data_IF_921798211238
#
_entry.id   IF_921798211238
#
_cell.length_a   1.000
_cell.length_b   1.000
_cell.length_c   1.000
_cell.angle_alpha   90.00
_cell.angle_beta   90.00
_cell.angle_gamma   90.00
#
_symmetry.space_group_name_H-M   'P 1'
#
loop_
_entity.id
_entity.type
_entity.pdbx_description
1 polymer ?
#
# COMPACT_ATOMS: atom_id res chain seq x y z
N UNK A 1 -0.42 -12.49 5.62
CA UNK A 1 -1.32 -11.48 5.99
C UNK A 1 -2.57 -11.31 5.22
N UNK A 2 -3.24 -10.38 5.92
CA UNK A 2 -4.79 -10.67 5.68
C UNK A 2 -5.34 -9.27 5.03
N UNK A 3 -6.23 -9.38 4.26
CA UNK A 3 -5.93 -7.94 3.40
C UNK A 3 -6.86 -6.52 4.22
N UNK A 4 -6.95 -7.19 5.42
CA UNK A 4 -7.21 -6.02 7.07
C UNK A 4 -5.81 -5.59 7.09
N UNK A 5 -4.85 -6.49 7.46
CA UNK A 5 -3.75 -6.16 7.77
C UNK A 5 -2.53 -5.29 6.83
N UNK A 6 -2.84 -6.16 5.35
CA UNK A 6 -2.70 -4.53 4.61
C UNK A 6 -2.68 -3.32 4.33
N UNK A 7 -3.87 -3.21 4.47
CA UNK A 7 -4.58 -2.02 4.98
C UNK A 7 -3.93 -0.83 5.55
N UNK A 8 -4.06 -1.40 6.81
CA UNK A 8 -3.94 -0.80 7.79
C UNK A 8 -1.69 -0.54 7.90
N UNK A 9 -1.18 -1.10 7.45
CA UNK A 9 0.34 -1.17 7.06
C UNK A 9 0.51 -0.17 6.09
N UNK A 10 -0.74 0.18 4.90
CA UNK A 10 -0.60 1.16 3.47
C UNK A 10 -0.96 2.11 4.46
N UNK A 11 -2.13 2.28 5.21
CA UNK A 11 -2.75 3.61 6.14
C UNK A 11 -1.16 3.68 7.12
N UNK A 12 -0.52 3.13 8.14
CA UNK A 12 0.44 3.57 8.69
C UNK A 12 1.50 4.24 7.44
N UNK A 13 1.91 3.47 6.49
CA UNK A 13 3.11 4.34 5.83
C UNK A 13 2.65 5.38 4.69
N UNK A 14 0.84 5.60 4.72
CA UNK A 14 0.62 6.92 3.89
C UNK A 14 0.75 8.01 5.33
N UNK A 15 0.59 7.86 6.32
CA UNK A 15 0.39 8.70 7.47
C UNK A 15 1.69 9.15 7.86
N UNK A 16 3.22 8.57 7.51
CA UNK A 16 4.30 8.78 8.47
C UNK A 16 4.68 9.68 7.86
N UNK A 17 4.36 10.72 7.04
CA UNK A 17 5.21 11.92 6.08
C UNK A 17 5.73 11.50 4.88
N UNK A 18 5.66 10.40 4.41
CA UNK A 18 6.09 10.01 3.32
C UNK A 18 5.21 10.46 1.99
N UNK A 19 4.50 11.10 2.07
CA UNK A 19 3.83 12.08 1.40
C UNK A 19 4.38 13.32 0.80
N UNK A 20 4.65 14.19 2.00
CA UNK A 20 5.01 15.54 1.99
C UNK A 20 5.87 15.92 0.60
N UNK A 21 7.04 15.09 0.16
CA UNK A 21 7.82 15.19 -0.91
C UNK A 21 6.88 15.37 -2.49
N UNK A 22 5.75 15.29 -2.34
CA UNK A 22 5.27 14.68 -3.65
C UNK A 22 5.66 13.74 -4.33
N UNK A 23 6.38 13.43 -4.30
CA UNK A 23 7.39 12.33 -5.00
C UNK A 23 7.23 10.76 -4.53
N UNK A 24 6.23 10.07 -4.44
CA UNK A 24 6.03 8.50 -3.90
C UNK A 24 5.14 7.66 -4.58
N UNK A 25 5.41 6.67 -5.05
CA UNK A 25 5.08 5.70 -5.74
C UNK A 25 5.11 4.18 -4.80
N UNK A 26 3.76 3.92 -4.25
CA UNK A 26 3.43 2.81 -3.54
C UNK A 26 3.77 1.85 -4.29
N UNK A 27 4.61 0.74 -4.18
CA UNK A 27 4.94 -0.46 -4.82
C UNK A 27 5.41 -1.42 -3.60
N UNK A 28 5.64 -2.73 -4.02
CA UNK A 28 6.24 -3.58 -3.00
C UNK A 28 7.88 -3.61 -3.00
N UNK A 29 8.44 -3.69 -1.91
CA UNK A 29 9.67 -3.27 -1.68
C UNK A 29 10.72 -4.06 -2.01
N UNK A 30 10.09 -5.69 -2.69
CA UNK A 30 10.78 -7.03 -3.34
C UNK A 30 9.97 -7.32 -4.22
N UNK A 31 10.52 -8.70 -4.78
CA UNK A 31 9.61 -9.69 -5.67
C UNK A 31 8.29 -9.97 -4.96
N UNK A 32 6.85 -10.28 -5.47
CA UNK A 32 6.10 -11.07 -4.59
C UNK A 32 6.55 -12.49 -4.58
N UNK A 33 5.88 -12.75 -3.30
CA UNK A 33 6.11 -14.04 -3.37
C UNK A 33 5.35 -14.62 -3.71
N UNK A 34 5.57 -16.01 -4.38
CA UNK A 34 4.66 -17.35 -5.56
C UNK A 34 3.02 -17.24 -3.77
N UNK A 35 2.44 -17.39 -4.82
CA UNK A 35 0.78 -17.54 -3.75
C UNK A 35 0.62 -16.76 -2.80
N UNK A 36 0.81 -15.58 -2.85
CA UNK A 36 0.41 -13.91 -2.64
C UNK A 36 -0.74 -14.15 -2.89
N UNK A 37 -2.11 -14.50 -1.72
CA UNK A 37 -3.50 -13.89 -2.27
C UNK A 37 -3.98 -12.79 -2.73
N UNK A 38 -4.53 -12.75 -4.26
CA UNK A 38 -5.06 -11.73 -4.90
C UNK A 38 -5.54 -10.58 -4.13
N UNK A 39 -6.37 -10.81 -2.90
CA UNK A 39 -7.19 -9.99 -1.97
C UNK A 39 -5.68 -9.12 -1.38
N UNK A 40 -4.78 -9.54 -1.15
CA UNK A 40 -3.94 -8.59 -0.53
C UNK A 40 -3.34 -7.67 -1.28
N UNK A 41 -3.39 -7.95 -2.56
CA UNK A 41 -2.86 -6.97 -4.07
C UNK A 41 -4.10 -6.08 -4.31
N UNK A 42 -5.11 -6.54 -4.18
CA UNK A 42 -6.58 -5.51 -4.09
C UNK A 42 -6.50 -4.66 -2.75
N UNK A 43 -6.12 -5.10 -1.63
CA UNK A 43 -6.44 -4.14 -0.79
C UNK A 43 -4.84 -3.32 -0.56
N UNK A 44 -3.77 -3.18 -0.90
CA UNK A 44 -2.67 -2.74 -1.47
C UNK A 44 -3.18 -1.86 -2.52
N UNK A 45 -3.97 -1.95 -3.35
CA UNK A 45 -3.78 -0.96 -4.33
C UNK A 45 -5.01 -0.22 -4.03
N UNK A 46 -6.14 -0.44 -3.36
CA UNK A 46 -7.45 0.56 -2.77
C UNK A 46 -6.89 1.18 -1.12
N UNK A 47 -6.39 0.86 -1.01
CA UNK A 47 -5.51 1.32 0.41
C UNK A 47 -4.56 2.52 -0.36
N UNK A 48 -4.06 2.35 -0.92
CA UNK A 48 -2.97 2.77 -1.48
C UNK A 48 -3.31 4.42 -2.44
N UNK A 49 -5.01 4.21 -2.89
CA UNK A 49 -5.87 5.10 -3.03
C UNK A 49 -7.00 5.66 -2.76
N UNK A 50 -6.90 5.66 -1.58
CA UNK A 50 -8.04 5.78 -0.32
C UNK A 50 -6.62 7.02 0.50
N UNK A 51 -5.60 6.02 0.76
CA UNK A 51 -4.58 7.10 2.20
C UNK A 51 -3.72 7.63 1.09
N UNK A 52 -3.56 7.69 -0.12
CA UNK A 52 -2.64 8.56 -1.01
C UNK A 52 -2.87 9.39 -1.45
N UNK A 53 -2.51 10.48 -2.53
CA UNK A 53 -2.53 11.54 -3.26
C UNK A 53 -2.13 11.20 -4.73
N UNK A 54 -3.43 11.72 -5.55
CA UNK A 54 -3.27 11.48 -7.25
C UNK A 54 -3.32 12.79 -7.13
N UNK A 55 -2.01 13.41 -7.78
CA UNK A 55 -1.71 14.35 -8.81
C UNK A 55 -2.20 14.72 -9.68
#
# INVERSE_FOLDING_TARGET
ATPAQVRERVRDIMQSGILDGGRFVLREGNNMAPGTPHENMAALYQAGREFGRLA
#
